data_IF_060221440523
#
_entry.id   IF_060221440523
#
_cell.length_a   1.000
_cell.length_b   1.000
_cell.length_c   1.000
_cell.angle_alpha   90.00
_cell.angle_beta   90.00
_cell.angle_gamma   90.00
#
_symmetry.space_group_name_H-M   'P 1'
#
loop_
_entity.id
_entity.type
_entity.pdbx_description
1 polymer ?
#
# COMPACT_ATOMS: atom_id res chain seq x y z
N UNK A 1 -10.19 18.51 -22.26
CA UNK A 1 -11.24 17.72 -21.38
C UNK A 1 -9.95 17.38 -20.89
N UNK A 2 -9.72 17.25 -19.45
CA UNK A 2 -8.09 16.38 -19.16
C UNK A 2 -9.08 14.92 -19.16
N UNK A 3 -8.31 14.10 -19.42
CA UNK A 3 -9.00 12.24 -18.99
C UNK A 3 -8.15 12.54 -17.75
N UNK A 4 -9.48 11.69 -16.66
CA UNK A 4 -9.27 11.73 -15.23
C UNK A 4 -8.11 10.52 -15.83
N UNK A 5 -6.86 10.57 -15.21
CA UNK A 5 -6.17 9.63 -14.92
C UNK A 5 -6.84 8.35 -14.12
N UNK A 6 -6.96 7.54 -14.33
CA UNK A 6 -7.38 6.55 -13.48
C UNK A 6 -6.48 6.03 -12.22
N UNK A 7 -6.63 5.70 -11.01
CA UNK A 7 -5.93 5.43 -10.27
C UNK A 7 -5.47 4.11 -10.57
N UNK A 8 -4.19 4.28 -9.60
CA UNK A 8 -3.09 2.81 -9.74
C UNK A 8 -3.54 1.71 -8.28
N UNK A 9 -3.56 0.30 -8.52
CA UNK A 9 -3.44 -0.22 -7.41
C UNK A 9 -2.46 -0.18 -6.53
N UNK A 10 -2.95 -0.12 -5.11
CA UNK A 10 -1.91 0.30 -4.47
C UNK A 10 -1.05 -0.39 -4.02
N UNK A 11 -1.45 -1.99 -4.58
CA UNK A 11 -0.49 -3.42 -4.46
C UNK A 11 0.31 -3.87 -5.87
N UNK A 12 -0.67 -3.97 -6.82
CA UNK A 12 0.21 -4.14 -8.27
C UNK A 12 0.91 -3.24 -9.20
N UNK A 13 0.32 -1.82 -8.48
CA UNK A 13 0.97 -0.76 -9.10
C UNK A 13 0.16 -0.57 -10.71
N UNK A 14 -0.50 -1.57 -11.40
CA UNK A 14 -1.22 -1.82 -12.84
C UNK A 14 -2.60 -0.11 -12.17
N UNK A 15 -2.67 0.15 -13.35
CA UNK A 15 -3.70 1.20 -13.08
C UNK A 15 -4.83 0.81 -13.39
N UNK A 16 -6.34 0.62 -12.67
CA UNK A 16 -7.71 0.28 -12.67
C UNK A 16 -8.02 0.67 -13.76
N UNK A 17 -8.68 -0.59 -14.31
CA UNK A 17 -9.61 -0.02 -15.61
C UNK A 17 -11.37 0.28 -15.11
N UNK A 18 -12.03 0.34 -16.29
CA UNK A 18 -13.22 0.42 -15.69
C UNK A 18 -14.02 -1.15 -15.86
N UNK A 19 -14.69 -1.14 -14.92
CA UNK A 19 -14.88 -2.37 -14.84
C UNK A 19 -14.46 -3.34 -13.89
N UNK A 20 -13.11 -2.73 -13.70
CA UNK A 20 -12.57 -4.00 -12.56
C UNK A 20 -13.21 -3.93 -11.03
N UNK A 21 -13.01 -5.10 -10.29
CA UNK A 21 -13.54 -4.92 -8.70
C UNK A 21 -13.01 -4.33 -8.34
N UNK A 22 -12.76 -3.38 -7.42
CA UNK A 22 -11.52 -3.20 -6.33
C UNK A 22 -12.42 -2.18 -4.67
N UNK A 23 -11.52 -2.52 -3.92
CA UNK A 23 -11.40 -2.05 -2.44
C UNK A 23 -11.06 -0.88 -2.77
N UNK A 24 -11.99 0.25 -1.99
CA UNK A 24 -11.07 1.44 -1.44
C UNK A 24 -10.62 1.69 -0.17
N UNK A 25 -9.16 1.97 -0.36
CA UNK A 25 -9.08 1.74 1.06
C UNK A 25 -8.87 3.00 2.07
N UNK A 26 -8.53 3.07 3.63
CA UNK A 26 -8.79 4.44 4.40
C UNK A 26 -7.95 5.12 3.76
N UNK A 27 -6.36 5.30 3.40
CA UNK A 27 -5.54 5.92 3.08
C UNK A 27 -6.00 6.74 1.40
N UNK A 28 -7.58 6.63 0.92
CA UNK A 28 -7.87 7.24 -0.72
C UNK A 28 -7.47 6.38 -1.63
N UNK A 29 -6.28 5.46 -1.17
CA UNK A 29 -5.36 4.86 -2.34
C UNK A 29 -7.12 3.63 -2.55
N UNK A 30 -7.18 2.70 -3.92
CA UNK A 30 -7.65 1.25 -4.36
C UNK A 30 -6.54 0.47 -4.81
N UNK A 31 -7.51 -0.90 -4.43
CA UNK A 31 -7.03 -1.95 -4.56
C UNK A 31 -7.61 -3.04 -5.37
N UNK A 32 -7.06 -3.68 -6.50
CA UNK A 32 -8.01 -4.62 -7.17
C UNK A 32 -8.28 -5.99 -5.85
N UNK A 33 -9.49 -6.13 -5.66
CA UNK A 33 -9.90 -7.44 -5.12
C UNK A 33 -8.91 -8.70 -5.65
N UNK A 34 -8.69 -8.64 -6.60
CA UNK A 34 -7.85 -10.31 -7.18
C UNK A 34 -6.31 -10.01 -7.02
N UNK A 35 -5.75 -8.76 -6.39
CA UNK A 35 -4.84 -8.80 -5.30
C UNK A 35 -4.04 -9.67 -4.30
N UNK A 36 -3.25 -10.02 -4.32
CA UNK A 36 -2.96 -10.85 -3.35
C UNK A 36 -2.66 -10.13 -1.82
N UNK A 37 -3.11 -11.04 -0.91
CA UNK A 37 -3.05 -10.50 0.38
C UNK A 37 -1.48 -9.81 0.93
N UNK A 38 -1.89 -8.41 1.15
CA UNK A 38 -0.48 -7.54 1.77
C UNK A 38 0.23 -8.50 2.62
N UNK A 39 1.18 -8.60 2.98
CA UNK A 39 1.72 -8.96 4.41
C UNK A 39 3.07 -8.56 4.62
N UNK A 40 2.92 -7.85 5.96
CA UNK A 40 4.30 -6.55 6.13
C UNK A 40 5.38 -7.60 6.91
N UNK A 41 6.50 -7.46 5.77
CA UNK A 41 7.50 -8.17 6.33
C UNK A 41 8.23 -7.77 7.16
N UNK A 42 7.69 -6.75 8.59
CA UNK A 42 8.02 -6.33 9.67
C UNK A 42 7.48 -7.45 10.73
N UNK A 43 6.43 -7.44 10.64
CA UNK A 43 5.32 -8.07 11.76
C UNK A 43 5.15 -9.69 11.39
N UNK A 44 5.31 -9.87 10.05
CA UNK A 44 4.53 -11.18 9.65
C UNK A 44 2.85 -10.96 9.10
N UNK A 45 2.40 -9.80 9.36
CA UNK A 45 0.87 -9.73 9.44
C UNK A 45 0.41 -9.25 8.71
N UNK A 46 -1.31 -9.58 7.79
CA UNK A 46 -1.60 -9.10 7.04
C UNK A 46 -2.03 -7.29 6.94
N UNK A 47 -1.90 -6.70 5.81
CA UNK A 47 -2.39 -5.26 6.12
C UNK A 47 -3.48 -5.00 5.30
N UNK A 48 -4.46 -4.97 6.22
CA UNK A 48 -5.50 -5.36 5.82
C UNK A 48 -6.23 -3.83 5.04
N UNK A 49 -6.99 -4.07 3.88
CA UNK A 49 -7.61 -2.77 3.40
C UNK A 49 -8.47 -1.76 4.14
N UNK A 50 -8.76 -2.11 5.42
CA UNK A 50 -9.13 -1.32 6.41
C UNK A 50 -8.31 -0.62 7.09
N UNK A 51 -6.98 -0.88 6.63
CA UNK A 51 -5.55 -0.05 7.56
C UNK A 51 -4.69 0.56 6.14
N UNK A 52 -4.23 1.75 6.66
CA UNK A 52 -3.22 2.35 5.34
C UNK A 52 -1.90 1.72 5.13
N UNK A 53 -1.55 1.79 3.47
CA UNK A 53 -0.55 1.16 3.68
C UNK A 53 0.56 2.26 3.42
N UNK A 54 1.87 1.81 3.86
CA UNK A 54 3.29 2.79 3.78
C UNK A 54 3.96 1.51 2.38
N UNK A 55 4.28 2.43 1.73
CA UNK A 55 5.46 1.49 0.57
C UNK A 55 6.82 2.04 0.97
N UNK A 56 7.94 0.89 1.14
CA UNK A 56 8.96 0.88 1.43
C UNK A 56 9.68 0.65 -0.05
N UNK A 57 10.30 1.03 -1.26
CA UNK A 57 10.39 0.43 -2.33
C UNK A 57 9.39 -0.76 -3.10
N UNK A 58 9.61 -2.11 -2.91
CA UNK A 58 8.91 -3.14 -3.55
C UNK A 58 7.23 -3.71 -2.18
N UNK A 59 8.54 -2.84 -1.03
CA UNK A 59 7.73 -3.72 0.34
C UNK A 59 6.34 -2.88 0.65
N UNK A 60 5.32 -3.22 1.27
CA UNK A 60 4.03 -3.11 1.73
C UNK A 60 3.96 -3.18 2.71
N UNK A 61 3.88 -2.42 3.70
CA UNK A 61 4.15 -2.43 5.21
C UNK A 61 3.08 -1.40 6.24
N UNK A 62 2.47 -1.80 7.03
CA UNK A 62 1.23 -1.03 8.18
C UNK A 62 2.51 0.34 8.71
N UNK A 63 1.57 1.68 8.78
CA UNK A 63 2.41 2.40 8.99
C UNK A 63 2.78 2.56 10.37
N UNK A 64 2.64 1.82 11.28
CA UNK A 64 2.92 1.95 12.89
C UNK A 64 4.67 1.14 12.16
N UNK A 65 4.84 -0.06 11.37
CA UNK A 65 5.55 -0.60 11.35
C UNK A 65 7.22 0.21 10.18
N UNK A 66 6.35 0.36 9.59
CA UNK A 66 7.39 2.06 8.84
C UNK A 66 7.87 3.09 9.52
N UNK A 67 6.69 3.51 10.62
CA UNK A 67 7.52 4.61 11.40
C UNK A 67 8.76 3.38 12.39
N UNK A 68 8.70 2.84 12.75
CA UNK A 68 9.67 2.09 13.57
C UNK A 68 10.69 1.82 12.81
N UNK A 69 11.04 1.06 11.54
CA UNK A 69 11.70 1.26 10.82
C UNK A 69 12.47 2.45 10.17
N UNK A 70 11.95 3.43 10.01
CA UNK A 70 12.42 4.65 9.67
C UNK A 70 13.43 5.39 10.81
N UNK A 71 12.97 5.56 11.91
CA UNK A 71 13.11 6.02 13.37
C UNK A 71 14.48 5.05 13.49
N UNK A 72 14.58 3.73 13.32
CA UNK A 72 15.73 2.73 13.53
C UNK A 72 16.77 2.92 12.09
N UNK A 73 16.54 3.49 11.47
CA UNK A 73 17.48 3.73 10.11
C UNK A 73 18.00 5.26 10.55
N UNK A 74 17.58 6.26 10.59
CA UNK A 74 17.65 7.17 11.09
C UNK A 74 18.77 7.76 12.39
N UNK A 75 18.92 6.70 13.27
CA UNK A 75 19.30 6.45 14.66
C UNK A 75 20.41 5.68 14.12
N UNK A 76 20.61 4.68 13.39
CA UNK A 76 21.56 4.16 13.29
C UNK A 76 22.68 5.17 11.53
N UNK A 77 22.46 5.73 11.74
CA UNK A 77 23.57 6.73 10.90
C UNK A 77 23.98 7.87 11.16
N UNK A 78 24.52 7.50 12.97
CA UNK A 78 24.81 8.70 13.89
C UNK A 78 25.83 7.87 14.60
#
# INVERSE_FOLDING_TARGET
MGEAELPRCAVCRTSITVGEAVVFRQDGRVQHTSCPKVVCPLCSREVLPGTPIRRDGEALLHPACWSRRYRSAVRGSA
#
